data_IF_210679529624
#
_entry.id   IF_210679529624
#
_cell.length_a   1.000
_cell.length_b   1.000
_cell.length_c   1.000
_cell.angle_alpha   90.00
_cell.angle_beta   90.00
_cell.angle_gamma   90.00
#
_symmetry.space_group_name_H-M   'P 1'
#
loop_
_entity.id
_entity.type
_entity.pdbx_description
1 polymer ?
#
# COMPACT_ATOMS: atom_id res chain seq x y z
N UNK A 1 -7.54 1.07 8.57
CA UNK A 1 -6.55 1.18 7.44
C UNK A 1 -6.72 2.08 6.46
N UNK A 2 -5.72 2.97 6.23
CA UNK A 2 -5.77 4.21 5.00
C UNK A 2 -4.69 3.79 4.25
N UNK A 3 -5.49 4.75 3.00
CA UNK A 3 -4.83 4.71 1.42
C UNK A 3 -5.21 5.47 0.49
N UNK A 4 -3.89 5.56 -0.51
CA UNK A 4 -4.08 6.66 -0.97
C UNK A 4 -3.20 5.94 -2.70
N UNK A 5 -3.77 7.04 -3.94
CA UNK A 5 -2.32 7.08 -5.14
C UNK A 5 -1.53 8.36 -4.30
N UNK A 6 -0.36 8.34 -4.25
CA UNK A 6 1.24 9.38 -4.46
C UNK A 6 1.26 9.46 -5.77
N UNK A 7 1.03 8.90 -6.80
CA UNK A 7 0.96 9.08 -8.34
C UNK A 7 0.43 8.36 -9.34
N UNK A 8 0.68 8.35 -10.50
CA UNK A 8 -0.26 7.13 -11.74
C UNK A 8 0.52 5.97 -11.46
N UNK A 9 2.08 5.83 -10.64
CA UNK A 9 2.92 4.49 -10.48
C UNK A 9 2.83 4.28 -9.47
N UNK A 10 2.67 4.71 -8.41
CA UNK A 10 2.28 4.20 -6.75
C UNK A 10 1.61 4.46 -5.94
N UNK A 11 0.90 3.72 -5.47
CA UNK A 11 -0.30 3.53 -4.37
C UNK A 11 0.18 3.16 -3.14
N UNK A 12 -0.06 4.22 -2.00
CA UNK A 12 -0.28 3.70 -0.96
C UNK A 12 -1.11 3.35 0.30
N UNK A 13 -0.57 2.09 1.24
CA UNK A 13 -1.43 1.61 1.95
C UNK A 13 -0.58 1.90 3.29
N UNK A 14 -1.25 3.25 4.32
CA UNK A 14 -1.25 3.06 5.99
C UNK A 14 -1.82 2.05 6.55
N UNK A 15 -0.75 1.11 7.41
CA UNK A 15 -1.38 0.68 8.45
C UNK A 15 -1.03 1.13 9.87
N UNK A 16 -2.17 1.33 10.49
CA UNK A 16 -1.26 2.62 11.86
C UNK A 16 -1.09 1.68 12.74
N UNK A 17 0.12 1.95 13.73
CA UNK A 17 0.67 1.01 15.12
C UNK A 17 -0.44 0.80 15.98
N UNK A 18 -0.07 -0.11 16.62
CA UNK A 18 -1.07 -0.88 17.58
C UNK A 18 -0.42 -0.67 18.93
N UNK A 19 -0.61 -1.26 19.88
CA UNK A 19 -0.21 -1.29 20.98
C UNK A 19 0.94 -2.37 20.84
N UNK A 20 1.25 -2.71 19.98
CA UNK A 20 2.40 -3.96 20.42
C UNK A 20 3.32 -3.99 18.94
N UNK A 21 3.05 -3.03 18.14
CA UNK A 21 3.62 -3.18 16.89
C UNK A 21 3.20 -1.86 16.32
N UNK A 22 4.76 -1.60 15.37
CA UNK A 22 4.92 -0.43 14.92
C UNK A 22 4.01 -0.04 13.43
N UNK A 23 3.10 0.84 13.56
CA UNK A 23 2.55 1.15 12.07
C UNK A 23 3.66 0.76 10.88
N UNK A 24 2.93 0.32 9.62
CA UNK A 24 3.62 0.09 8.47
C UNK A 24 3.15 1.09 7.76
N UNK A 25 4.32 1.27 6.60
CA UNK A 25 3.63 2.20 5.05
C UNK A 25 4.00 1.01 3.82
N UNK A 26 3.17 0.49 3.55
CA UNK A 26 3.33 -0.29 2.41
C UNK A 26 3.36 0.43 0.65
N UNK A 27 3.98 0.57 0.13
CA UNK A 27 4.36 0.66 -1.34
C UNK A 27 4.06 0.01 -2.31
N UNK A 28 3.18 0.13 -2.99
CA UNK A 28 2.85 -0.56 -4.04
C UNK A 28 3.11 0.29 -5.35
N UNK A 29 3.96 -0.74 -6.29
CA UNK A 29 3.93 -0.30 -7.48
C UNK A 29 3.32 -0.62 -8.83
N UNK A 30 2.65 0.51 -9.08
CA UNK A 30 1.23 -0.02 -10.46
C UNK A 30 1.55 -0.06 -11.61
N UNK A 31 1.09 -1.12 -12.35
CA UNK A 31 1.50 -1.58 -13.58
C UNK A 31 0.64 -0.86 -14.43
N UNK A 32 0.77 -0.93 -15.70
CA UNK A 32 0.03 -0.49 -16.97
C UNK A 32 -1.57 -1.36 -17.47
N UNK A 33 -1.36 -2.39 -15.80
CA UNK A 33 -3.03 -2.66 -16.19
C UNK A 33 -3.33 -3.42 -14.95
N UNK A 34 -5.07 -3.78 -14.52
CA UNK A 34 -4.76 -3.98 -13.31
C UNK A 34 -4.19 -5.52 -12.16
N UNK A 35 -4.21 -5.18 -11.42
CA UNK A 35 -3.67 -6.32 -10.27
C UNK A 35 -4.70 -7.31 -10.87
N UNK A 36 -4.51 -8.80 -11.04
CA UNK A 36 -5.04 -10.21 -10.99
C UNK A 36 -5.56 -10.86 -9.69
N UNK A 37 -4.26 -11.13 -9.57
CA UNK A 37 -3.52 -12.02 -8.14
C UNK A 37 -3.09 -11.41 -7.05
N UNK A 38 -3.35 -11.93 -5.30
CA UNK A 38 -2.52 -11.14 -4.42
C UNK A 38 -1.04 -11.55 -4.19
N UNK A 39 -0.56 -12.44 -4.81
CA UNK A 39 0.77 -13.07 -5.54
C UNK A 39 1.46 -11.62 -6.02
N UNK A 40 0.68 -11.42 -7.00
CA UNK A 40 1.27 -9.77 -8.11
C UNK A 40 1.18 -9.11 -7.37
N UNK A 41 -0.01 -8.41 -6.49
CA UNK A 41 -0.13 -7.28 -5.95
C UNK A 41 1.28 -7.48 -4.79
N UNK A 42 1.74 -8.59 -4.24
CA UNK A 42 2.26 -8.63 -3.03
C UNK A 42 4.11 -8.90 -3.84
N UNK A 43 4.15 -8.96 -4.87
CA UNK A 43 5.72 -8.92 -5.09
C UNK A 43 5.92 -7.50 -5.87
N UNK A 44 5.10 -6.47 -6.12
CA UNK A 44 5.00 -5.29 -5.78
C UNK A 44 4.66 -4.47 -4.95
N UNK A 45 4.65 -5.01 -4.10
CA UNK A 45 4.94 -4.19 -2.48
C UNK A 45 6.39 -4.14 -2.05
N UNK A 46 6.59 -2.81 -1.44
CA UNK A 46 7.39 -2.77 -0.26
C UNK A 46 7.08 -2.37 0.95
N UNK A 47 7.80 -2.33 2.22
CA UNK A 47 7.30 -2.01 3.55
C UNK A 47 7.96 -1.04 4.08
N UNK A 48 7.52 -0.72 4.98
CA UNK A 48 8.67 0.36 5.47
C UNK A 48 7.64 0.60 6.69
N UNK A 49 8.83 1.58 8.25
CA UNK A 49 7.88 1.77 9.43
C UNK A 49 7.72 2.71 9.00
N UNK A 50 6.55 3.04 9.35
CA UNK A 50 5.74 4.44 9.48
C UNK A 50 5.17 4.61 11.25
N UNK A 51 5.45 5.82 11.74
CA UNK A 51 5.09 6.12 12.79
C UNK A 51 3.91 7.30 13.42
N UNK A 52 3.70 7.50 11.85
CA UNK A 52 2.47 8.28 12.12
C UNK A 52 1.39 8.47 10.98
N UNK A 53 0.72 9.26 10.67
CA UNK A 53 -0.73 9.45 9.77
C UNK A 53 0.29 10.56 8.95
N UNK A 54 0.98 11.54 9.61
CA UNK A 54 1.45 12.77 8.71
C UNK A 54 2.50 12.53 8.14
N UNK A 55 3.62 11.50 8.48
CA UNK A 55 4.56 10.64 7.88
C UNK A 55 4.34 10.23 6.66
N UNK A 56 2.80 9.26 6.90
CA UNK A 56 2.26 8.76 5.45
C UNK A 56 1.99 9.69 4.38
N UNK A 57 0.92 10.76 4.80
CA UNK A 57 0.55 11.67 4.08
C UNK A 57 1.58 13.00 3.49
N UNK A 58 2.99 12.59 3.67
CA UNK A 58 4.29 13.31 3.48
C UNK A 58 5.22 12.50 2.46
N UNK A 59 4.82 11.31 2.91
CA UNK A 59 5.75 10.12 2.04
C UNK A 59 5.95 10.45 0.44
N UNK A 60 6.89 10.22 0.00
CA UNK A 60 7.57 10.09 -1.27
C UNK A 60 8.10 8.82 -2.00
N UNK A 61 7.76 8.01 -2.37
CA UNK A 61 8.39 6.67 -2.80
C UNK A 61 9.82 6.60 -3.75
N UNK A 62 9.71 7.82 -4.41
CA UNK A 62 10.68 8.17 -5.19
C UNK A 62 11.80 8.55 -4.84
N UNK A 63 12.05 9.57 -3.09
CA UNK A 63 12.75 10.38 -2.25
C UNK A 63 12.49 10.13 -0.68
N UNK A 64 12.72 9.24 -0.32
CA UNK A 64 12.92 8.55 1.10
C UNK A 64 14.08 7.96 1.43
N UNK A 65 14.92 7.75 2.60
CA UNK A 65 15.65 7.51 3.49
C UNK A 65 15.81 6.31 4.07
N UNK A 66 14.19 5.86 4.49
CA UNK A 66 13.38 4.45 4.95
C UNK A 66 14.31 3.13 4.59
N UNK A 67 14.68 2.20 5.00
CA UNK A 67 15.04 1.23 5.60
C UNK A 67 13.80 0.24 5.23
N UNK A 68 13.70 -0.87 4.12
CA UNK A 68 12.71 -1.46 3.52
C UNK A 68 12.50 -2.45 4.85
N UNK A 69 10.99 -3.11 5.52
CA UNK A 69 10.92 -4.31 5.95
C UNK A 69 10.98 -5.11 5.66
N UNK A 70 11.70 -6.52 5.62
CA UNK A 70 11.27 -7.87 5.50
C UNK A 70 10.40 -8.41 5.59
N UNK A 71 9.68 -8.15 6.61
CA UNK A 71 8.38 -8.33 7.14
C UNK A 71 7.29 -7.31 6.89
N UNK A 72 5.95 -7.58 6.11
CA UNK A 72 4.79 -6.96 5.90
C UNK A 72 3.89 -8.50 6.55
N UNK A 73 3.25 -8.82 7.53
CA UNK A 73 2.09 -9.36 7.58
C UNK A 73 0.62 -8.33 7.15
N UNK A 74 0.67 -8.15 6.02
CA UNK A 74 -0.93 -7.63 5.83
C UNK A 74 -2.00 -8.35 5.86
N UNK A 75 -2.14 -8.31 7.43
CA UNK A 75 -3.69 -8.81 8.37
C UNK A 75 -4.38 -7.66 8.28
N UNK A 76 -5.04 -7.27 7.58
CA UNK A 76 -6.58 -6.38 7.39
C UNK A 76 -7.57 -7.17 7.22
N UNK A 77 -8.94 -6.59 7.33
CA UNK A 77 -10.06 -6.32 7.66
C UNK A 77 -10.66 -6.83 5.99
N UNK A 78 -11.09 -8.70 5.65
CA UNK A 78 -11.61 -8.64 4.41
C UNK A 78 -12.59 -7.57 3.99
N UNK A 79 -13.20 -6.91 4.55
CA UNK A 79 -14.53 -5.61 3.89
C UNK A 79 -12.65 -4.72 3.80
N UNK A 80 -11.99 -4.59 4.70
CA UNK A 80 -11.27 -3.29 4.23
C UNK A 80 -10.59 -3.50 3.17
N UNK A 81 -9.76 -4.73 3.20
CA UNK A 81 -9.14 -5.32 2.08
C UNK A 81 -10.06 -5.20 0.01
N UNK A 82 -11.14 -5.96 0.22
CA UNK A 82 -11.78 -5.81 -0.82
C UNK A 82 -12.02 -4.39 -1.39
N UNK A 83 -12.01 -3.36 -0.98
CA UNK A 83 -12.24 -2.02 -0.74
C UNK A 83 -11.10 -0.95 -1.33
N UNK A 84 -10.22 -1.58 -0.69
CA UNK A 84 -8.65 -1.63 -1.13
C UNK A 84 -8.70 -2.02 -2.38
N UNK A 85 -8.87 -2.67 -2.88
CA UNK A 85 -8.53 -3.79 -3.74
C UNK A 85 -9.37 -2.96 -5.01
N UNK A 86 -10.87 -3.17 -5.01
CA UNK A 86 -11.52 -1.92 -6.14
C UNK A 86 -10.66 -0.57 -6.42
N UNK A 87 -10.28 -0.28 -4.90
CA UNK A 87 -9.34 1.49 -5.32
C UNK A 87 -8.48 1.47 -6.34
N UNK A 88 -7.58 0.54 -5.62
CA UNK A 88 -6.34 0.17 -6.45
C UNK A 88 -6.23 0.14 -8.07
N UNK A 89 -7.37 -0.86 -8.18
CA UNK A 89 -7.57 -1.31 -9.40
C UNK A 89 -8.71 -0.61 -10.76
N UNK A 90 -9.15 0.89 -9.52
CA UNK A 90 -10.28 1.71 -10.37
C UNK A 90 -9.70 2.37 -11.14
N UNK A 91 -8.58 2.81 -11.93
CA UNK A 91 -7.72 3.38 -12.98
C UNK A 91 -7.80 2.68 -14.16
N UNK A 92 -7.98 1.72 -14.10
CA UNK A 92 -7.93 0.79 -15.34
C UNK A 92 -9.50 0.73 -15.41
N UNK A 93 -10.12 0.64 -16.84
CA UNK A 93 -11.04 0.46 -17.57
C UNK A 93 -11.56 -1.29 -17.10
N UNK A 94 -12.23 -1.45 -16.43
CA UNK A 94 -13.38 -2.54 -15.92
C UNK A 94 -13.31 -3.29 -17.46
N UNK A 95 -12.16 -4.24 -18.10
CA UNK A 95 -12.37 -4.80 -19.05
C UNK A 95 -13.66 -5.81 -19.17
N UNK A 96 -14.71 -5.48 -20.22
CA UNK A 96 -15.85 -5.92 -20.72
C UNK A 96 -15.83 -7.38 -20.91
#
# INVERSE_FOLDING_TARGET
>A
MEYRFSSEEYFLIYMPSSSREEGDLIVVEMMDRPFEHFYEFASHCRNYACHSQDEYLNFDPKNHDKVEKFSSGFSTDKVEYDKMWEVLNSPFPRSK
#
